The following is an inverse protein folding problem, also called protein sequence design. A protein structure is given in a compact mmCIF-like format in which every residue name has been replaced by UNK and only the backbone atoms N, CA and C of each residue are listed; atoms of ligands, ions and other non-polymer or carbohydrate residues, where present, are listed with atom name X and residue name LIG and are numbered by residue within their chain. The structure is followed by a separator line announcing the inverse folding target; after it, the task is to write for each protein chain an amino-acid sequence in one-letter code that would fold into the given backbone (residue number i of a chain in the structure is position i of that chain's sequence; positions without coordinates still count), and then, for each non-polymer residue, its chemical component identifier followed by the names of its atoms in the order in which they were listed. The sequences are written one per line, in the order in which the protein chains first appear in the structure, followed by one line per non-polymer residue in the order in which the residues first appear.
data_IF_701594787275
#
_entry.id   IF_701594787275
#
_cell.length_a   1.000
_cell.length_b   1.000
_cell.length_c   1.000
_cell.angle_alpha   90.00
_cell.angle_beta   90.00
_cell.angle_gamma   90.00
#
_symmetry.space_group_name_H-M   'P 1'
#
loop_
_entity.id
_entity.type
_entity.pdbx_description
1 polymer ?
#
# COMPACT_ATOMS: atom_id res chain seq x y z
N UNK A 1 7.35 -15.51 -19.67
CA UNK A 1 7.77 -16.45 -17.98
C UNK A 1 8.08 -18.07 -17.52
N UNK A 2 8.95 -18.08 -17.13
CA UNK A 2 9.89 -19.85 -17.14
C UNK A 2 9.09 -20.14 -15.59
N UNK A 3 8.15 -19.55 -15.06
CA UNK A 3 7.68 -20.38 -13.57
C UNK A 3 6.42 -18.85 -13.25
N UNK A 4 6.09 -19.44 -12.33
CA UNK A 4 4.89 -18.71 -11.21
C UNK A 4 5.41 -18.44 -9.97
N UNK A 5 5.37 -17.26 -9.28
CA UNK A 5 5.33 -17.08 -8.11
C UNK A 5 3.68 -16.94 -7.53
N UNK A 6 3.80 -17.59 -6.08
CA UNK A 6 2.40 -17.18 -5.86
C UNK A 6 2.23 -17.62 -4.39
N UNK A 7 1.40 -16.97 -3.82
CA UNK A 7 0.80 -17.37 -2.51
C UNK A 7 -0.17 -17.92 -1.96
N UNK A 8 0.08 -18.94 -1.12
CA UNK A 8 -0.79 -20.00 -0.98
C UNK A 8 -0.27 -20.38 0.69
N UNK A 9 -1.52 -20.99 1.40
CA UNK A 9 -1.62 -21.37 2.67
C UNK A 9 -1.72 -22.44 3.20
N UNK A 10 -0.22 -23.37 3.41
CA UNK A 10 -0.63 -24.80 3.30
C UNK A 10 0.25 -24.91 4.91
N UNK A 11 -0.95 -24.66 5.64
CA UNK A 11 -0.59 -25.17 7.15
C UNK A 11 -1.89 -26.18 7.84
N UNK A 12 -1.74 -27.24 8.65
CA UNK A 12 -2.74 -28.00 9.00
C UNK A 12 -4.23 -27.46 9.11
N UNK A 13 -4.25 -26.18 9.90
CA UNK A 13 -5.62 -25.61 10.43
C UNK A 13 -5.64 -24.21 9.50
N UNK A 14 -5.57 -24.02 8.16
CA UNK A 14 -5.67 -22.63 7.18
C UNK A 14 -6.65 -21.67 7.66
N UNK A 15 -7.89 -22.11 8.26
CA UNK A 15 -8.83 -21.06 8.70
C UNK A 15 -8.83 -20.48 10.50
N UNK A 16 -7.48 -21.06 10.90
CA UNK A 16 -6.97 -20.38 12.49
C UNK A 16 -5.72 -19.74 11.93
N UNK A 17 -5.36 -19.34 10.82
CA UNK A 17 -3.89 -18.73 10.81
C UNK A 17 -3.99 -17.93 9.68
N UNK A 18 -3.42 -16.76 10.01
CA UNK A 18 -2.73 -15.93 8.55
C UNK A 18 -1.16 -16.57 7.86
N UNK A 19 -0.95 -17.58 8.31
CA UNK A 19 0.42 -17.96 7.88
C UNK A 19 -0.02 -18.22 6.61
N UNK A 20 1.10 -17.99 5.50
CA UNK A 20 0.71 -18.16 3.97
C UNK A 20 2.65 -18.14 3.94
N UNK A 21 2.53 -18.78 2.46
CA UNK A 21 3.96 -19.00 2.29
C UNK A 21 4.06 -18.40 0.63
N UNK A 22 5.40 -17.66 0.42
CA UNK A 22 5.70 -17.93 -1.50
C UNK A 22 6.08 -18.94 -1.75
N UNK A 23 4.96 -19.41 -2.91
CA UNK A 23 5.50 -20.47 -3.85
C UNK A 23 5.67 -20.32 -5.26
N UNK A 24 6.58 -21.28 -5.92
CA UNK A 24 7.38 -20.39 -7.22
C UNK A 24 7.52 -22.21 -8.00
N UNK A 25 6.41 -22.32 -9.14
CA UNK A 25 6.55 -23.64 -9.87
C UNK A 25 6.91 -23.10 -10.65
N UNK A 26 7.56 -24.24 -11.63
CA UNK A 26 7.81 -24.19 -13.26
C UNK A 26 6.12 -24.02 -14.06
N UNK A 27 6.24 -23.02 -14.76
CA UNK A 27 5.00 -22.78 -15.89
C UNK A 27 4.85 -24.39 -16.70
N UNK A 28 5.84 -25.17 -17.16
CA UNK A 28 5.26 -26.50 -17.14
C UNK A 28 5.19 -27.86 -16.58
N UNK A 29 4.84 -27.49 -15.14
CA UNK A 29 4.65 -27.83 -14.37
C UNK A 29 5.92 -28.88 -13.45
N UNK A 30 5.28 -28.99 -12.33
CA UNK A 30 6.56 -29.43 -11.55
C UNK A 30 6.69 -29.57 -9.84
N UNK A 31 7.50 -30.03 -9.36
CA UNK A 31 6.98 -29.55 -7.89
C UNK A 31 7.65 -27.98 -7.64
N UNK A 32 6.52 -27.49 -6.53
CA UNK A 32 6.33 -25.95 -5.92
C UNK A 32 7.35 -25.83 -5.14
N UNK A 33 8.35 -24.83 -5.05
CA UNK A 33 9.22 -24.83 -4.08
C UNK A 33 8.91 -23.54 -3.20
N UNK A 34 8.81 -23.54 -1.94
CA UNK A 34 8.64 -22.80 -0.82
C UNK A 34 10.20 -21.63 -0.69
N UNK A 35 9.71 -20.39 -0.73
CA UNK A 35 10.78 -19.59 -0.89
C UNK A 35 10.44 -18.54 0.56
N UNK A 36 9.95 -18.58 1.61
CA UNK A 36 9.24 -18.53 2.92
C UNK A 36 9.83 -19.32 3.54
N UNK A 37 10.51 -20.30 3.87
CA UNK A 37 10.28 -21.39 4.65
C UNK A 37 10.86 -20.68 5.92
N UNK A 38 9.97 -20.90 7.08
CA UNK A 38 10.40 -20.42 8.40
C UNK A 38 9.52 -18.87 8.69
N UNK A 39 9.27 -18.19 8.08
CA UNK A 39 8.24 -17.30 7.90
C UNK A 39 7.13 -17.17 8.30
N UNK A 40 6.47 -16.96 9.36
CA UNK A 40 5.21 -17.49 10.15
C UNK A 40 4.08 -16.48 9.93
N UNK A 41 4.03 -15.20 9.25
CA UNK A 41 3.12 -14.93 8.92
C UNK A 41 2.51 -14.54 7.69
N UNK A 42 1.93 -13.39 7.05
CA UNK A 42 1.43 -13.56 5.72
C UNK A 42 2.50 -13.01 4.88
N UNK A 43 2.36 -14.00 4.47
CA UNK A 43 3.27 -13.42 3.08
C UNK A 43 2.87 -13.44 1.49
N UNK A 44 2.39 -12.25 1.41
CA UNK A 44 1.91 -12.00 0.01
C UNK A 44 2.46 -10.75 -0.89
N UNK A 45 1.88 -11.14 -2.38
CA UNK A 45 2.00 -10.11 -3.24
C UNK A 45 3.37 -9.57 -3.75
N UNK A 46 3.52 -11.27 -4.50
CA UNK A 46 5.02 -11.59 -4.63
C UNK A 46 5.05 -10.60 -6.09
N UNK A 47 6.29 -9.77 -6.45
CA UNK A 47 6.58 -9.21 -7.87
C UNK A 47 8.09 -9.41 -8.26
N UNK A 48 7.87 -10.08 -9.54
CA UNK A 48 9.54 -9.91 -10.00
C UNK A 48 10.06 -9.01 -9.96
N UNK A 49 11.26 -8.39 -10.08
CA UNK A 49 11.99 -7.37 -10.41
C UNK A 49 12.16 -7.49 -12.62
N UNK A 50 12.11 -6.59 -12.86
CA UNK A 50 12.24 -6.18 -14.30
C UNK A 50 13.61 -7.20 -14.96
N UNK A 51 14.81 -7.12 -14.21
CA UNK A 51 16.01 -7.98 -14.83
C UNK A 51 15.66 -9.52 -13.98
N UNK A 52 14.58 -10.02 -13.35
CA UNK A 52 14.80 -10.78 -12.55
C UNK A 52 15.62 -11.86 -11.95
N UNK A 53 16.37 -10.89 -10.90
CA UNK A 53 16.55 -11.43 -9.75
C UNK A 53 16.35 -10.91 -8.72
N UNK A 54 15.02 -10.27 -8.60
CA UNK A 54 14.53 -10.30 -7.06
C UNK A 54 13.08 -10.46 -6.98
N UNK A 55 12.75 -11.29 -5.95
CA UNK A 55 11.22 -11.15 -6.01
C UNK A 55 10.72 -10.29 -4.68
N UNK A 56 10.38 -9.00 -4.59
CA UNK A 56 9.87 -8.07 -3.44
C UNK A 56 8.35 -8.94 -3.04
N UNK A 57 8.29 -8.96 -1.95
CA UNK A 57 6.61 -9.16 -1.37
C UNK A 57 6.42 -8.56 -0.25
N UNK A 58 5.43 -8.87 0.47
CA UNK A 58 4.69 -8.18 1.61
C UNK A 58 4.37 -8.92 2.52
N UNK A 59 4.84 -9.28 4.16
CA UNK A 59 5.41 -10.05 4.94
C UNK A 59 4.59 -9.34 6.13
N UNK A 60 4.03 -10.09 7.17
CA UNK A 60 3.58 -9.96 8.76
C UNK A 60 4.70 -10.89 9.40
N UNK A 61 4.72 -10.30 10.48
CA UNK A 61 5.46 -10.70 11.67
C UNK A 61 4.93 -12.33 12.27
N UNK A 62 3.51 -12.23 12.39
CA UNK A 62 3.15 -12.77 13.68
C UNK A 62 1.95 -13.36 12.56
N UNK A 63 1.72 -14.70 12.91
CA UNK A 63 0.78 -15.45 12.59
C UNK A 63 -0.28 -15.40 13.42
N UNK A 64 -1.83 -15.25 12.61
CA UNK A 64 -2.79 -15.11 13.52
C UNK A 64 -3.15 -13.51 13.89
N UNK A 65 -2.49 -13.05 13.84
CA UNK A 65 -2.55 -11.34 13.85
C UNK A 65 -3.26 -10.39 13.11
N UNK A 66 -4.43 -10.77 11.93
CA UNK A 66 -4.58 -9.79 10.93
C UNK A 66 -4.02 -8.55 10.70
N UNK A 67 -3.99 -7.49 11.80
CA UNK A 67 -3.88 -6.12 12.03
C UNK A 67 -1.81 -5.89 12.06
N UNK A 68 -1.30 -7.27 11.52
CA UNK A 68 0.13 -7.02 11.84
C UNK A 68 0.83 -6.04 10.54
N UNK A 69 1.75 -5.71 10.55
CA UNK A 69 2.25 -4.65 9.46
C UNK A 69 2.70 -5.59 8.53
N UNK A 70 2.39 -5.48 6.90
CA UNK A 70 2.88 -5.43 6.01
C UNK A 70 4.48 -5.18 6.14
N UNK A 71 5.20 -5.95 6.22
CA UNK A 71 6.81 -5.21 5.81
C UNK A 71 7.33 -5.56 4.74
N UNK A 72 8.24 -4.62 4.08
CA UNK A 72 8.57 -5.16 2.81
C UNK A 72 9.80 -5.84 2.27
N UNK A 73 10.04 -6.96 1.95
CA UNK A 73 10.86 -8.34 1.89
C UNK A 73 11.16 -8.01 0.13
N UNK A 74 12.29 -8.72 0.57
CA UNK A 74 13.58 -9.01 -1.46
C UNK A 74 13.47 -10.59 -0.80
N UNK A 75 13.53 -11.07 -1.77
CA UNK A 75 13.98 -12.45 -2.06
C UNK A 75 15.10 -12.59 -3.30
N UNK A 76 16.09 -12.49 -2.86
CA UNK A 76 16.94 -12.80 -3.40
C UNK A 76 17.22 -14.29 -4.25
N UNK A 77 17.08 -14.37 -5.87
CA UNK A 77 16.69 -15.38 -6.64
C UNK A 77 18.26 -16.04 -6.68
N UNK A 78 19.37 -15.47 -6.49
CA UNK A 78 20.58 -16.05 -6.79
C UNK A 78 21.60 -16.97 -5.27
N UNK A 79 20.83 -15.99 -3.94
CA UNK A 79 21.29 -16.46 -2.90
C UNK A 79 20.36 -17.40 -2.44
N UNK A 80 19.16 -17.68 -2.50
CA UNK A 80 17.72 -17.81 -1.80
C UNK A 80 17.42 -17.39 -0.53
N UNK A 81 18.21 -15.96 -0.02
CA UNK A 81 18.10 -15.69 0.82
C UNK A 81 17.11 -14.58 1.23
N UNK A 82 15.97 -13.96 1.88
CA UNK A 82 15.03 -13.14 2.50
C UNK A 82 15.86 -12.13 3.11
N UNK A 83 15.52 -10.98 2.80
CA UNK A 83 15.81 -9.66 3.56
C UNK A 83 14.54 -8.67 3.35
N UNK A 84 14.19 -7.82 5.05
CA UNK A 84 13.27 -6.76 5.13
C UNK A 84 14.30 -5.75 4.12
N UNK A 85 13.54 -5.11 3.98
CA UNK A 85 14.32 -3.89 2.44
C UNK A 85 14.07 -2.74 3.48
N UNK A 86 12.94 -2.17 4.67
CA UNK A 86 12.73 -1.21 5.28
C UNK A 86 12.70 -1.53 6.42
N UNK A 87 13.58 -1.98 7.77
CA UNK A 87 12.83 -2.59 8.87
C UNK A 87 12.18 -1.42 9.34
N UNK A 88 12.97 0.10 9.37
CA UNK A 88 12.85 1.48 10.35
C UNK A 88 11.46 2.13 10.04
N UNK A 89 10.59 1.68 9.15
CA UNK A 89 9.14 2.20 7.90
C UNK A 89 8.12 1.53 8.94
N UNK A 90 7.70 2.58 9.57
CA UNK A 90 6.68 2.02 10.57
C UNK A 90 5.10 2.45 9.78
N UNK A 91 5.29 1.80 8.56
CA UNK A 91 3.60 1.69 8.31
C UNK A 91 3.47 0.40 7.08
N UNK A 92 2.94 0.01 6.85
CA UNK A 92 2.48 -0.99 5.81
C UNK A 92 2.74 -0.82 4.71
N UNK A 93 3.43 -1.55 3.88
CA UNK A 93 3.79 -1.41 2.40
C UNK A 93 2.95 -1.96 1.34
N UNK A 94 2.18 -1.86 0.49
CA UNK A 94 1.30 -2.04 -0.19
C UNK A 94 1.60 -1.92 -1.79
N UNK A 95 0.93 -2.53 -3.01
CA UNK A 95 0.99 -2.51 -4.21
C UNK A 95 2.27 -2.29 -4.45
N UNK A 96 3.20 -2.92 -4.44
CA UNK A 96 4.67 -2.99 -4.94
C UNK A 96 4.47 -3.24 -6.41
N UNK A 97 5.46 -2.17 -7.07
CA UNK A 97 5.80 -2.02 -8.09
C UNK A 97 7.43 -1.65 -8.27
N UNK A 98 7.98 -2.46 -9.16
CA UNK A 98 9.42 -2.19 -9.69
C UNK A 98 9.74 -1.31 -10.31
N UNK A 99 10.43 -0.26 -10.28
CA UNK A 99 11.23 0.68 -11.20
C UNK A 99 11.88 -0.09 -12.61
N UNK A 100 11.85 0.29 -14.04
CA UNK A 100 11.85 -0.33 -15.15
C UNK A 100 13.69 -1.23 -14.75
N UNK A 101 14.52 -0.29 -14.11
CA UNK A 101 16.23 -0.51 -13.93
C UNK A 101 15.99 -1.62 -12.91
N UNK A 102 15.18 -1.93 -12.06
CA UNK A 102 14.99 -2.73 -10.96
C UNK A 102 16.03 -2.58 -9.96
N UNK A 103 16.15 -0.90 -9.63
CA UNK A 103 16.76 -0.39 -8.61
C UNK A 103 16.26 0.31 -7.80
N UNK A 104 15.09 0.29 -7.62
CA UNK A 104 13.75 0.63 -6.42
C UNK A 104 12.33 0.11 -6.63
N UNK A 105 11.83 0.34 -5.74
CA UNK A 105 9.86 -0.02 -5.92
C UNK A 105 9.55 1.35 -4.99
N UNK A 106 8.30 1.41 -6.09
CA UNK A 106 7.33 2.34 -5.57
C UNK A 106 6.23 1.38 -4.89
N UNK A 107 5.54 2.05 -3.95
CA UNK A 107 4.14 1.04 -2.97
C UNK A 107 3.45 2.05 -2.80
N UNK A 108 2.14 1.83 -2.14
CA UNK A 108 1.38 2.41 -1.51
C UNK A 108 1.53 2.04 0.13
N UNK A 109 1.28 3.10 0.94
CA UNK A 109 1.30 3.12 2.61
C UNK A 109 0.82 4.15 3.14
N UNK A 110 -0.44 3.54 4.14
CA UNK A 110 -1.07 4.09 4.81
C UNK A 110 -0.37 5.23 5.94
N UNK A 111 -0.71 6.01 5.75
CA UNK A 111 0.10 7.04 6.73
C UNK A 111 -1.26 8.13 7.27
N UNK A 112 -1.30 8.37 8.51
CA UNK A 112 -2.25 9.62 8.87
C UNK A 112 -3.39 9.26 8.30
N UNK A 113 -4.17 8.70 8.20
CA UNK A 113 -5.54 8.43 7.66
C UNK A 113 -5.59 8.60 6.12
N UNK A 114 -4.46 8.34 5.07
CA UNK A 114 -4.51 8.84 3.80
C UNK A 114 -3.29 7.78 3.40
N UNK A 115 -3.85 7.46 2.27
CA UNK A 115 -2.97 6.21 1.44
C UNK A 115 -2.06 7.15 0.24
N UNK A 116 -0.75 7.14 0.12
CA UNK A 116 0.33 8.11 -0.23
C UNK A 116 1.17 6.66 -1.12
N UNK A 117 1.64 7.20 -2.09
CA UNK A 117 2.92 6.98 -3.31
C UNK A 117 4.07 6.97 -2.31
N UNK A 118 4.84 5.97 -1.95
CA UNK A 118 6.47 5.76 -1.53
C UNK A 118 7.52 5.45 -2.56
N UNK A 119 8.95 5.66 -2.27
CA UNK A 119 9.29 4.64 -3.06
C UNK A 119 10.57 4.09 -2.16
N UNK A 120 11.56 3.27 -2.50
CA UNK A 120 12.26 2.57 -2.00
C UNK A 120 13.44 2.27 -3.05
N UNK A 121 14.85 2.80 -2.89
CA UNK A 121 15.94 2.05 -3.47
C UNK A 121 16.54 1.13 -3.14
N UNK A 122 17.29 0.15 -3.39
CA UNK A 122 17.52 -0.99 -3.03
C UNK A 122 19.06 -0.96 -2.34
N UNK A 123 19.50 0.50 -2.24
CA UNK A 123 21.09 0.71 -1.88
C UNK A 123 21.04 1.79 -0.80
N UNK A 124 19.69 2.01 -1.14
CA UNK A 124 19.53 3.51 0.24
C UNK A 124 18.96 2.70 1.72
N UNK A 125 17.59 1.47 1.59
CA UNK A 125 16.94 0.85 2.61
C UNK A 125 16.39 2.38 3.07
N UNK A 126 15.42 2.85 2.52
CA UNK A 126 14.77 4.30 3.15
C UNK A 126 13.49 4.45 2.02
N UNK A 127 12.27 4.70 3.03
CA UNK A 127 11.25 4.99 2.57
C UNK A 127 11.04 6.52 2.13
N UNK A 128 10.95 6.82 0.89
CA UNK A 128 10.90 8.26 0.61
C UNK A 128 9.35 8.73 0.31
N UNK A 129 8.52 9.33 0.73
CA UNK A 129 7.55 9.39 0.50
C UNK A 129 7.46 10.77 -1.01
N UNK A 130 6.89 9.99 -1.91
CA UNK A 130 6.69 10.45 -3.34
C UNK A 130 5.03 11.50 -3.50
N UNK A 131 4.23 11.06 -2.92
CA UNK A 131 2.83 11.88 -2.89
C UNK A 131 2.52 12.73 -1.66
N UNK A 132 1.37 13.57 -1.65
CA UNK A 132 1.30 14.35 -0.67
C UNK A 132 -0.44 15.00 -0.59
N UNK A 133 -1.47 14.77 0.05
CA UNK A 133 -2.64 15.27 0.05
C UNK A 133 -3.48 14.41 0.73
N UNK A 134 -4.57 15.15 1.59
CA UNK A 134 -6.04 13.87 1.94
C UNK A 134 -6.79 13.40 0.78
N UNK A 135 -6.32 12.46 0.59
CA UNK A 135 -6.76 11.11 -0.75
C UNK A 135 -6.20 9.49 -0.47
N UNK A 136 -6.68 8.78 -0.46
CA UNK A 136 -6.07 7.69 -1.08
C UNK A 136 -5.99 7.38 -2.50
N UNK A 137 -4.55 6.90 -2.33
CA UNK A 137 -4.16 5.84 -4.19
C UNK A 137 -4.35 5.05 -3.74
N UNK A 138 -4.95 4.11 -4.91
CA UNK A 138 -4.75 2.79 -5.05
C UNK A 138 -4.58 2.33 -6.74
N UNK A 139 -4.73 0.94 -6.60
CA UNK A 139 -4.47 0.58 -8.42
C UNK A 139 -3.37 0.85 -8.76
N UNK A 140 -2.15 1.23 -8.08
CA UNK A 140 -0.84 1.69 -8.53
C UNK A 140 -0.23 0.95 -9.89
N UNK A 141 0.34 1.92 -11.12
CA UNK A 141 0.91 1.32 -11.73
C UNK A 141 2.33 2.35 -12.28
N UNK A 142 2.78 1.53 -12.40
CA UNK A 142 4.15 2.09 -13.15
C UNK A 142 4.03 2.36 -14.91
N UNK A 143 4.11 3.44 -15.57
CA UNK A 143 4.37 3.73 -16.83
C UNK A 143 5.53 3.24 -17.34
N UNK A 144 5.12 2.81 -18.82
CA UNK A 144 6.39 1.96 -18.90
C UNK A 144 8.08 3.25 -19.46
N UNK A 145 7.70 4.58 -19.70
CA UNK A 145 8.62 5.40 -19.52
C UNK A 145 9.44 5.35 -18.04
N UNK A 146 8.63 4.71 -17.01
CA UNK A 146 8.95 4.85 -15.60
C UNK A 146 9.42 6.17 -15.31
N UNK A 147 8.71 7.40 -16.16
CA UNK A 147 8.53 8.86 -15.27
C UNK A 147 7.07 9.41 -14.79
N UNK A 148 5.87 8.22 -15.47
CA UNK A 148 4.66 8.35 -14.95
C UNK A 148 4.72 7.45 -13.96
N UNK A 149 3.31 7.58 -12.89
CA UNK A 149 2.23 6.42 -12.45
C UNK A 149 0.93 7.01 -12.55
N UNK A 150 0.64 6.02 -12.52
CA UNK A 150 -1.13 5.91 -12.80
C UNK A 150 -1.78 5.46 -11.45
N UNK A 151 -2.57 5.97 -10.77
CA UNK A 151 -3.46 5.72 -9.56
C UNK A 151 -4.60 5.69 -9.74
N UNK A 152 -5.83 5.16 -8.71
CA UNK A 152 -7.13 5.76 -8.58
C UNK A 152 -6.91 6.80 -7.29
N UNK A 153 -7.42 8.07 -7.66
CA UNK A 153 -7.27 8.83 -6.43
C UNK A 153 -9.16 8.57 -5.97
N UNK A 154 -9.02 8.55 -4.54
CA UNK A 154 -10.75 8.63 -4.06
C UNK A 154 -10.32 10.15 -2.67
N UNK A 155 -10.95 10.16 -2.29
CA UNK A 155 -10.99 11.30 -0.94
C UNK A 155 -12.45 11.12 -0.40
N UNK A 156 -12.77 11.53 1.13
CA UNK A 156 -13.77 11.48 1.13
C UNK A 156 -14.95 12.83 1.12
N UNK A 157 -14.19 13.78 -0.02
CA UNK A 157 -15.18 14.59 -0.55
C UNK A 157 -15.81 14.15 -2.02
N UNK A 158 -14.88 13.16 -2.59
CA UNK A 158 -14.90 12.21 -4.23
C UNK A 158 -14.33 11.24 -3.86
N UNK A 159 -15.27 10.47 -5.19
CA UNK A 159 -14.85 9.37 -5.49
C UNK A 159 -13.74 8.85 -6.45
N UNK A 160 -13.46 7.96 -6.65
CA UNK A 160 -12.31 7.90 -7.57
C UNK A 160 -12.31 8.09 -8.67
N UNK A 161 -11.27 8.95 -9.30
CA UNK A 161 -11.03 9.02 -10.52
C UNK A 161 -9.51 8.70 -10.59
N UNK A 162 -9.43 8.49 -12.29
CA UNK A 162 -7.72 8.23 -12.48
C UNK A 162 -7.05 9.49 -12.60
N UNK A 163 -5.70 9.22 -11.87
CA UNK A 163 -4.60 10.66 -11.87
C UNK A 163 -3.57 9.66 -12.76
N UNK A 164 -2.55 10.58 -13.35
CA UNK A 164 -1.25 10.23 -13.38
C UNK A 164 -0.50 11.09 -12.69
N UNK A 165 1.12 10.51 -11.93
CA UNK A 165 1.59 11.12 -10.61
C UNK A 165 3.04 11.17 -11.40
N UNK A 166 3.24 12.36 -11.95
CA UNK A 166 4.78 12.77 -11.39
C UNK A 166 5.84 11.92 -11.25
N UNK A 167 6.56 10.75 -11.27
CA UNK A 167 7.41 9.90 -10.01
C UNK A 167 8.16 10.68 -9.67
N UNK A 168 9.09 11.35 -9.69
CA UNK A 168 9.85 12.34 -9.01
C UNK A 168 9.03 13.43 -8.21
N UNK A 169 8.28 14.29 -8.79
CA UNK A 169 7.85 15.23 -8.15
C UNK A 169 7.05 15.00 -7.00
N UNK A 170 6.16 14.15 -7.28
CA UNK A 170 4.95 13.88 -6.69
C UNK A 170 3.85 14.74 -7.37
N UNK A 171 4.12 15.53 -8.49
CA UNK A 171 2.83 15.80 -8.76
C UNK A 171 1.55 14.97 -9.66
N UNK A 172 0.09 15.44 -9.31
CA UNK A 172 -0.79 14.65 -9.13
C UNK A 172 -1.76 15.42 -10.26
N UNK A 173 -2.26 14.76 -11.65
CA UNK A 173 -2.92 15.59 -12.16
C UNK A 173 -4.00 14.57 -12.79
N UNK A 174 -5.24 14.75 -12.95
CA UNK A 174 -6.56 14.27 -12.64
C UNK A 174 -6.93 13.73 -14.75
N UNK A 175 -6.67 12.70 -14.88
CA UNK A 175 -6.82 11.79 -16.19
C UNK A 175 -8.26 12.33 -16.15
N UNK A 176 -9.00 11.99 -15.60
CA UNK A 176 -10.86 11.63 -15.41
C UNK A 176 -11.67 12.19 -14.66
N UNK A 177 -12.58 12.79 -15.15
CA UNK A 177 -13.40 13.85 -14.10
C UNK A 177 -14.95 12.62 -14.44
N UNK A 178 -15.41 11.79 -14.19
CA UNK A 178 -16.69 11.05 -14.70
C UNK A 178 -17.63 11.42 -13.23
N UNK A 179 -17.26 11.62 -11.77
CA UNK A 179 -17.79 11.89 -11.09
C UNK A 179 -18.27 13.86 -10.85
N UNK A 180 -17.47 14.58 -11.18
CA UNK A 180 -17.65 15.72 -11.77
C UNK A 180 -19.17 16.69 -12.05
N UNK A 181 -19.43 15.85 -13.19
CA UNK A 181 -21.08 16.57 -13.21
C UNK A 181 -21.91 16.21 -12.35
N UNK A 182 -22.02 15.23 -11.64
CA UNK A 182 -22.57 14.38 -9.99
C UNK A 182 -22.77 15.80 -8.94
N UNK A 183 -21.25 16.13 -8.67
CA UNK A 183 -20.97 16.71 -8.00
C UNK A 183 -21.31 18.32 -8.43
N UNK A 184 -21.74 18.70 -9.08
CA UNK A 184 -21.18 20.12 -9.45
C UNK A 184 -22.39 21.09 -8.90
N UNK A 185 -23.48 20.61 -8.11
CA UNK A 185 -24.53 21.22 -7.49
C UNK A 185 -24.70 20.91 -5.91
N UNK A 186 -23.40 20.25 -5.43
CA UNK A 186 -23.44 19.37 -4.31
C UNK A 186 -22.73 20.34 -3.30
N UNK A 187 -23.52 20.89 -1.94
CA UNK A 187 -23.09 21.35 -1.29
C UNK A 187 -21.93 20.20 -0.30
N UNK A 188 -20.64 20.02 -0.32
CA UNK A 188 -19.86 19.21 0.13
C UNK A 188 -19.18 19.46 1.61
N UNK A 189 -19.16 18.11 2.17
CA UNK A 189 -18.78 18.45 4.03
C UNK A 189 -17.40 19.06 3.76
N UNK A 190 -17.27 19.88 5.28
CA UNK A 190 -16.04 19.92 5.70
C UNK A 190 -15.10 19.18 6.25
N UNK A 191 -13.84 19.06 6.12
CA UNK A 191 -13.24 17.78 6.80
C UNK A 191 -11.69 18.49 6.90
N UNK A 192 -11.77 18.21 8.79
CA UNK A 192 -10.67 18.52 9.23
C UNK A 192 -10.03 16.83 9.93
N UNK A 193 -8.42 16.92 9.30
CA UNK A 193 -7.88 16.21 10.40
C UNK A 193 -7.46 16.64 11.93
N UNK A 194 -7.60 15.96 13.06
CA UNK A 194 -7.23 16.38 14.15
C UNK A 194 -6.09 15.10 15.22
N UNK A 195 -5.53 15.95 15.87
CA UNK A 195 -5.01 14.42 16.46
C UNK A 195 -5.07 15.25 18.33
N UNK A 196 -5.62 14.03 18.49
CA UNK A 196 -5.80 13.96 20.26
C UNK A 196 -4.75 13.05 20.93
N UNK A 197 -4.80 13.28 22.74
CA UNK A 197 -3.61 12.68 22.81
C UNK A 197 -4.54 11.41 23.15
N UNK A 198 -4.24 10.33 23.71
CA UNK A 198 -4.18 9.02 24.34
C UNK A 198 -4.51 8.88 25.98
N UNK A 199 -4.59 7.92 26.33
CA UNK A 199 -4.11 8.18 27.65
C UNK A 199 -3.07 7.49 28.32
N UNK A 200 -2.55 6.80 27.05
CA UNK A 200 -1.04 6.40 27.65
C UNK A 200 -0.18 7.29 26.83
N UNK A 201 -0.22 8.48 26.60
CA UNK A 201 0.05 9.23 26.11
C UNK A 201 0.43 9.29 24.50
N UNK A 202 0.14 8.52 23.80
CA UNK A 202 0.04 8.27 22.31
C UNK A 202 -1.01 9.49 21.55
N UNK A 203 -0.84 9.65 20.38
CA UNK A 203 -1.25 10.53 19.51
C UNK A 203 -2.12 9.60 18.62
N UNK A 204 -4.46 10.04 18.94
CA UNK A 204 -5.06 9.50 18.01
C UNK A 204 -4.82 10.54 16.96
N UNK A 205 -5.25 9.84 15.52
CA UNK A 205 -5.58 10.92 14.42
C UNK A 205 -6.76 10.65 14.10
N UNK A 206 -8.07 11.29 14.08
CA UNK A 206 -9.06 11.27 13.82
C UNK A 206 -8.98 12.37 12.86
N UNK A 207 -10.30 11.99 11.88
CA UNK A 207 -10.68 12.93 10.73
C UNK A 207 -12.46 13.77 11.48
N UNK A 208 -12.45 14.98 11.43
CA UNK A 208 -14.12 15.35 11.67
C UNK A 208 -14.92 15.74 10.09
N UNK A 209 -15.74 15.36 10.33
CA UNK A 209 -16.90 15.17 9.02
C UNK A 209 -18.01 16.36 9.64
N UNK A 210 -17.62 17.79 9.39
CA UNK A 210 -18.64 18.31 9.51
C UNK A 210 -19.72 18.22 8.50
N UNK A 211 -21.36 18.81 8.77
CA UNK A 211 -21.69 18.68 7.95
C UNK A 211 -22.08 19.97 6.56
N UNK A 212 -22.42 19.97 5.10
CA UNK A 212 -22.59 20.92 4.26
C UNK A 212 -22.90 22.21 5.23
N UNK A 213 -22.44 23.07 4.86
CA UNK A 213 -23.15 24.61 5.63
C UNK A 213 -22.52 24.73 7.13
N UNK A 214 -21.59 23.95 7.55
CA UNK A 214 -21.60 23.82 8.99
C UNK A 214 -21.87 25.27 9.96
N UNK A 215 -22.45 25.60 10.53
CA UNK A 215 -22.35 26.46 11.69
C UNK A 215 -22.02 26.33 12.72
N UNK A 216 -20.92 27.23 12.92
CA UNK A 216 -20.09 26.33 14.76
C UNK A 216 -21.48 26.98 15.75
N UNK A 217 -22.15 27.93 15.55
CA UNK A 217 -23.31 28.39 16.71
C UNK A 217 -24.25 27.16 16.63
N UNK A 218 -24.72 26.22 16.12
CA UNK A 218 -25.66 25.41 16.32
C UNK A 218 -25.12 23.97 16.91
N UNK A 219 -25.69 23.34 17.30
CA UNK A 219 -25.73 22.11 17.90
C UNK A 219 -25.94 20.84 16.89
N UNK A 220 -25.37 19.79 16.49
CA UNK A 220 -25.47 19.10 15.29
C UNK A 220 -25.43 17.14 16.34
N UNK A 221 -26.18 16.46 16.12
CA UNK A 221 -26.08 15.24 16.65
C UNK A 221 -24.43 14.96 16.12
N UNK A 222 -23.80 13.81 16.80
CA UNK A 222 -22.77 13.42 17.01
C UNK A 222 -22.56 11.86 16.23
N UNK A 223 -21.90 10.84 15.47
CA UNK A 223 -21.62 10.11 15.24
C UNK A 223 -20.21 9.88 15.46
N UNK A 224 -19.47 9.02 16.71
CA UNK A 224 -18.15 8.42 16.71
C UNK A 224 -17.81 6.98 15.76
N UNK A 225 -17.32 6.71 15.28
CA UNK A 225 -16.70 5.64 14.14
C UNK A 225 -14.93 4.96 14.92
N UNK A 226 -15.43 4.03 15.18
CA UNK A 226 -13.82 3.95 15.70
C UNK A 226 -13.64 2.65 14.65
#
# INVERSE_FOLDING_TARGET
GKELCYTARRVPNPEASTDSSLWVVPVGGGEAKNLTPGMPGYDQDPVYSPDGRWIAFASMARPGFEADRLRLFLHDRQSGKNQELLPDFDAGAHELRWTKDSQALFFTAEVEGTTQVYTASLAGRQAVRVTNGRHALSGLQVAPDGASLFALRTSMERPAEVVRIDAKTGAITALTDHNGPAFADLALPQIDGEWFPATDGKQIHAWIVKPPNFDPSKRYPFVLYC
#
